data_IF_736163634355
#
_entry.id   IF_736163634355
#
_cell.length_a   1.000
_cell.length_b   1.000
_cell.length_c   1.000
_cell.angle_alpha   90.00
_cell.angle_beta   90.00
_cell.angle_gamma   90.00
#
_symmetry.space_group_name_H-M   'P 1'
#
loop_
_entity.id
_entity.type
_entity.pdbx_description
1 polymer ?
2 water ?
#
# COMPACT_ATOMS: atom_id res chain seq x y z
N UNK A 12 9.09 -14.58 -3.88
CA UNK A 12 7.87 -13.85 -3.52
C UNK A 12 6.64 -14.62 -4.00
N UNK A 13 5.78 -15.03 -3.06
CA UNK A 13 4.60 -15.82 -3.42
C UNK A 13 3.67 -14.98 -4.28
N UNK A 14 3.55 -15.33 -5.56
CA UNK A 14 2.68 -14.61 -6.48
C UNK A 14 1.23 -15.10 -6.38
N UNK A 15 0.29 -14.17 -6.55
CA UNK A 15 -1.12 -14.48 -6.41
C UNK A 15 -1.85 -14.18 -7.71
N UNK A 16 -2.97 -14.85 -7.90
CA UNK A 16 -3.73 -14.65 -9.11
C UNK A 16 -4.53 -13.36 -8.98
N UNK A 17 -4.95 -12.83 -10.12
CA UNK A 17 -5.79 -11.64 -10.15
C UNK A 17 -7.19 -12.01 -10.65
N UNK A 18 -8.10 -11.02 -10.62
CA UNK A 18 -9.45 -11.27 -11.09
C UNK A 18 -9.46 -11.86 -12.49
N UNK A 19 -8.50 -11.46 -13.32
CA UNK A 19 -8.44 -11.94 -14.69
C UNK A 19 -8.10 -13.42 -14.78
N UNK A 20 -7.68 -14.04 -13.68
CA UNK A 20 -7.43 -15.48 -13.67
C UNK A 20 -8.66 -16.30 -13.34
N UNK A 21 -9.83 -15.66 -13.20
CA UNK A 21 -11.02 -16.43 -12.89
C UNK A 21 -12.18 -16.01 -13.77
N UNK A 22 -13.19 -16.84 -13.74
CA UNK A 22 -14.36 -16.72 -14.57
C UNK A 22 -15.40 -15.80 -13.98
N UNK A 23 -15.45 -15.72 -12.66
CA UNK A 23 -16.54 -15.05 -11.97
C UNK A 23 -15.99 -14.36 -10.74
N UNK A 24 -16.70 -13.33 -10.32
CA UNK A 24 -16.35 -12.71 -9.05
C UNK A 24 -16.41 -13.74 -7.94
N UNK A 25 -17.40 -14.63 -7.96
CA UNK A 25 -17.49 -15.65 -6.93
C UNK A 25 -16.21 -16.47 -6.85
N UNK A 26 -15.76 -16.98 -8.01
CA UNK A 26 -14.50 -17.70 -8.09
C UNK A 26 -13.38 -16.89 -7.47
N UNK A 27 -13.20 -15.67 -7.96
CA UNK A 27 -12.07 -14.87 -7.52
C UNK A 27 -12.21 -14.54 -6.05
N UNK A 28 -13.42 -14.25 -5.60
CA UNK A 28 -13.66 -13.99 -4.18
C UNK A 28 -13.28 -15.20 -3.35
N UNK A 29 -13.61 -16.41 -3.80
CA UNK A 29 -13.21 -17.58 -3.03
C UNK A 29 -11.69 -17.65 -2.97
N UNK A 30 -11.01 -17.36 -4.07
CA UNK A 30 -9.56 -17.41 -4.08
C UNK A 30 -8.98 -16.42 -3.09
N UNK A 31 -9.47 -15.19 -3.13
CA UNK A 31 -8.99 -14.19 -2.20
C UNK A 31 -9.28 -14.62 -0.78
N UNK A 32 -10.53 -15.04 -0.51
CA UNK A 32 -10.88 -15.51 0.81
C UNK A 32 -9.94 -16.61 1.29
N UNK A 33 -9.64 -17.56 0.42
CA UNK A 33 -8.76 -18.67 0.78
C UNK A 33 -7.33 -18.21 1.08
N UNK A 34 -6.93 -17.07 0.56
CA UNK A 34 -5.51 -16.74 0.64
C UNK A 34 -5.21 -15.49 1.43
N UNK A 35 -6.18 -14.62 1.64
CA UNK A 35 -5.89 -13.34 2.26
C UNK A 35 -5.69 -13.52 3.75
N UNK A 36 -4.71 -12.80 4.29
CA UNK A 36 -4.43 -12.86 5.71
C UNK A 36 -4.23 -11.44 6.23
N UNK A 37 -4.57 -11.23 7.50
CA UNK A 37 -4.20 -9.99 8.16
C UNK A 37 -2.70 -9.83 8.05
N UNK A 38 -2.27 -8.63 7.74
CA UNK A 38 -0.89 -8.31 7.58
C UNK A 38 -0.45 -8.29 6.13
N UNK A 39 -1.24 -8.90 5.27
CA UNK A 39 -0.89 -8.96 3.88
C UNK A 39 -1.08 -7.60 3.24
N UNK A 40 -0.22 -7.28 2.28
CA UNK A 40 -0.41 -6.15 1.38
C UNK A 40 -1.39 -6.56 0.29
N UNK A 41 -2.31 -5.67 -0.07
CA UNK A 41 -3.23 -5.95 -1.16
C UNK A 41 -3.30 -4.68 -1.97
N UNK A 42 -3.66 -4.84 -3.21
CA UNK A 42 -3.86 -3.73 -4.12
C UNK A 42 -5.35 -3.70 -4.44
N UNK A 43 -5.93 -2.52 -4.47
CA UNK A 43 -7.32 -2.39 -4.88
C UNK A 43 -7.38 -2.50 -6.39
N UNK A 44 -8.07 -3.52 -6.88
CA UNK A 44 -8.16 -3.75 -8.32
C UNK A 44 -9.52 -3.34 -8.88
N UNK A 45 -10.50 -3.09 -8.02
CA UNK A 45 -11.80 -2.57 -8.40
C UNK A 45 -12.06 -1.44 -7.42
N UNK A 46 -12.09 -0.20 -7.92
CA UNK A 46 -12.35 0.95 -7.06
C UNK A 46 -13.62 0.70 -6.27
N UNK A 47 -13.60 1.11 -5.00
CA UNK A 47 -14.76 0.93 -4.14
C UNK A 47 -14.85 2.07 -3.16
N UNK A 48 -15.87 2.91 -3.29
CA UNK A 48 -16.03 4.00 -2.34
C UNK A 48 -14.75 4.77 -2.11
N UNK A 49 -14.24 4.77 -0.89
CA UNK A 49 -13.07 5.57 -0.56
C UNK A 49 -11.77 4.98 -1.07
N UNK A 50 -11.81 3.79 -1.64
CA UNK A 50 -10.59 3.12 -2.05
C UNK A 50 -10.56 3.18 -3.56
N UNK A 51 -9.61 3.91 -4.09
CA UNK A 51 -9.49 4.03 -5.53
C UNK A 51 -8.78 2.79 -6.07
N UNK A 52 -9.01 2.52 -7.34
CA UNK A 52 -8.26 1.44 -7.96
C UNK A 52 -6.80 1.76 -7.85
N UNK A 53 -5.99 0.76 -7.52
CA UNK A 53 -4.56 0.95 -7.45
C UNK A 53 -4.09 1.34 -6.08
N UNK A 54 -5.01 1.65 -5.17
CA UNK A 54 -4.62 1.92 -3.81
C UNK A 54 -4.06 0.63 -3.27
N UNK A 55 -3.14 0.76 -2.32
CA UNK A 55 -2.48 -0.41 -1.75
C UNK A 55 -2.78 -0.36 -0.28
N UNK A 56 -3.10 -1.50 0.28
CA UNK A 56 -3.55 -1.52 1.66
C UNK A 56 -2.92 -2.70 2.37
N UNK A 57 -2.74 -2.52 3.64
CA UNK A 57 -2.35 -3.60 4.54
C UNK A 57 -3.62 -4.13 5.17
N UNK A 58 -3.86 -5.43 5.01
CA UNK A 58 -5.02 -5.99 5.63
C UNK A 58 -4.83 -5.90 7.13
N UNK A 59 -5.78 -5.26 7.79
CA UNK A 59 -5.75 -5.16 9.22
C UNK A 59 -6.83 -5.96 9.92
N UNK A 60 -7.87 -6.37 9.21
CA UNK A 60 -8.87 -7.18 9.85
C UNK A 60 -9.60 -7.92 8.76
N UNK A 61 -9.98 -9.14 9.03
CA UNK A 61 -10.79 -9.92 8.11
C UNK A 61 -12.05 -10.32 8.85
N UNK A 62 -13.20 -9.93 8.31
CA UNK A 62 -14.45 -10.50 8.77
C UNK A 62 -14.75 -11.70 7.90
N UNK A 63 -15.42 -12.67 8.47
CA UNK A 63 -15.74 -13.86 7.72
C UNK A 63 -17.24 -13.95 7.51
N UNK A 64 -17.78 -12.98 6.80
CA UNK A 64 -19.20 -12.92 6.57
C UNK A 64 -19.46 -13.51 5.19
N UNK A 65 -20.54 -13.16 4.54
CA UNK A 65 -20.85 -13.73 3.24
C UNK A 65 -19.73 -13.50 2.24
N UNK A 66 -19.77 -14.28 1.16
CA UNK A 66 -18.66 -14.26 0.21
C UNK A 66 -18.39 -12.85 -0.30
N UNK A 67 -19.44 -12.08 -0.57
CA UNK A 67 -19.32 -10.74 -1.14
C UNK A 67 -19.58 -9.65 -0.14
N UNK A 68 -19.43 -9.93 1.14
CA UNK A 68 -19.64 -8.88 2.11
C UNK A 68 -18.35 -8.13 2.29
N UNK A 69 -18.45 -7.05 3.05
CA UNK A 69 -17.30 -6.20 3.27
C UNK A 69 -16.40 -6.86 4.29
N UNK A 70 -15.59 -7.82 3.81
CA UNK A 70 -14.84 -8.66 4.73
C UNK A 70 -13.39 -8.27 4.93
N UNK A 71 -12.85 -7.37 4.13
CA UNK A 71 -11.42 -7.07 4.15
C UNK A 71 -11.26 -5.65 4.63
N UNK A 72 -10.74 -5.47 5.82
CA UNK A 72 -10.42 -4.13 6.26
C UNK A 72 -8.94 -3.92 6.01
N UNK A 73 -8.60 -2.92 5.20
CA UNK A 73 -7.22 -2.49 5.08
C UNK A 73 -7.00 -1.07 5.49
N UNK A 74 -5.73 -0.86 5.81
CA UNK A 74 -5.16 0.46 6.02
C UNK A 74 -4.61 0.86 4.65
N UNK A 75 -5.29 1.76 3.96
CA UNK A 75 -5.01 2.03 2.57
C UNK A 75 -4.02 3.16 2.48
N UNK A 76 -3.04 3.01 1.59
CA UNK A 76 -1.97 3.97 1.58
C UNK A 76 -2.43 5.29 1.00
N UNK A 77 -3.21 5.24 -0.08
CA UNK A 77 -3.53 6.52 -0.70
C UNK A 77 -4.71 7.15 0.01
N UNK A 78 -5.68 6.32 0.36
CA UNK A 78 -6.79 6.81 1.18
C UNK A 78 -6.29 7.30 2.54
N UNK A 79 -5.24 6.70 3.07
CA UNK A 79 -4.61 7.22 4.27
C UNK A 79 -5.30 6.73 5.52
N UNK A 80 -5.99 5.62 5.43
CA UNK A 80 -6.77 5.17 6.56
C UNK A 80 -7.48 3.89 6.19
N UNK A 81 -8.34 3.46 7.09
CA UNK A 81 -8.89 2.14 6.98
C UNK A 81 -10.15 2.19 6.16
N UNK A 82 -10.41 1.11 5.44
CA UNK A 82 -11.67 1.02 4.76
C UNK A 82 -11.91 -0.44 4.52
N UNK A 83 -13.15 -0.86 4.67
CA UNK A 83 -13.53 -2.23 4.37
C UNK A 83 -13.86 -2.37 2.91
N UNK A 84 -13.39 -3.45 2.31
CA UNK A 84 -13.73 -3.74 0.95
C UNK A 84 -14.15 -5.21 0.88
N UNK A 85 -14.64 -5.59 -0.28
CA UNK A 85 -14.96 -6.97 -0.56
C UNK A 85 -13.73 -7.68 -1.09
N UNK A 86 -13.77 -9.02 -1.07
CA UNK A 86 -12.62 -9.75 -1.57
C UNK A 86 -12.31 -9.33 -2.99
N UNK A 87 -13.34 -9.20 -3.81
CA UNK A 87 -13.12 -8.93 -5.22
C UNK A 87 -12.56 -7.54 -5.47
N UNK A 88 -12.50 -6.71 -4.43
CA UNK A 88 -11.91 -5.40 -4.58
C UNK A 88 -10.41 -5.43 -4.50
N UNK A 89 -9.83 -6.52 -4.00
CA UNK A 89 -8.40 -6.51 -3.77
C UNK A 89 -7.74 -7.57 -4.64
N UNK A 90 -6.49 -7.34 -4.97
CA UNK A 90 -5.65 -8.42 -5.45
C UNK A 90 -4.50 -8.55 -4.49
N UNK A 91 -4.17 -9.77 -4.15
CA UNK A 91 -3.24 -10.02 -3.07
C UNK A 91 -1.86 -9.63 -3.53
N UNK A 92 -1.16 -8.85 -2.74
CA UNK A 92 0.27 -8.72 -2.95
C UNK A 92 1.02 -9.69 -2.06
N UNK A 93 0.60 -9.79 -0.82
CA UNK A 93 1.22 -10.71 0.10
C UNK A 93 2.04 -9.99 1.13
N UNK A 94 3.09 -10.67 1.56
CA UNK A 94 4.02 -10.10 2.51
C UNK A 94 5.22 -9.72 1.71
N UNK A 95 5.37 -8.45 1.33
CA UNK A 95 6.55 -8.08 0.57
C UNK A 95 7.79 -8.42 1.37
N UNK A 96 8.88 -8.79 0.70
CA UNK A 96 10.07 -9.22 1.41
C UNK A 96 10.66 -8.07 2.21
N UNK A 97 11.64 -8.36 3.08
CA UNK A 97 12.17 -7.33 3.99
C UNK A 97 12.57 -6.04 3.29
N UNK A 98 11.84 -4.97 3.60
CA UNK A 98 12.21 -3.61 3.25
C UNK A 98 11.93 -3.27 1.78
N UNK A 99 11.67 -4.29 0.93
CA UNK A 99 11.47 -4.05 -0.50
C UNK A 99 10.45 -2.94 -0.75
N UNK A 100 9.41 -2.89 0.06
CA UNK A 100 8.58 -1.70 0.23
C UNK A 100 7.94 -1.81 1.59
N UNK A 101 7.80 -0.68 2.26
CA UNK A 101 7.15 -0.69 3.54
C UNK A 101 5.71 -0.19 3.38
N UNK A 102 4.89 -0.42 4.40
CA UNK A 102 3.55 0.13 4.42
C UNK A 102 3.64 1.59 4.83
N UNK A 103 3.61 2.46 3.85
CA UNK A 103 3.69 3.88 4.08
C UNK A 103 2.45 4.44 3.48
N UNK A 104 1.79 5.33 4.23
CA UNK A 104 0.55 5.91 3.76
C UNK A 104 0.77 7.39 3.50
N UNK A 105 -0.07 7.94 2.64
CA UNK A 105 -0.09 9.37 2.56
C UNK A 105 -0.36 9.91 3.95
N UNK A 106 0.38 10.93 4.34
CA UNK A 106 0.13 11.47 5.63
C UNK A 106 1.10 10.96 6.67
N UNK A 107 1.89 9.96 6.31
CA UNK A 107 2.81 9.39 7.29
C UNK A 107 4.04 10.24 7.32
N UNK A 108 4.72 10.24 8.46
CA UNK A 108 6.02 10.87 8.49
C UNK A 108 7.07 9.87 8.03
N UNK A 109 7.88 10.28 7.07
CA UNK A 109 8.89 9.39 6.53
C UNK A 109 10.22 10.09 6.60
N UNK A 110 11.26 9.28 6.44
CA UNK A 110 12.62 9.78 6.27
C UNK A 110 13.35 8.86 5.31
N UNK A 111 14.42 9.38 4.73
CA UNK A 111 15.31 8.58 3.90
C UNK A 111 16.02 7.58 4.77
N UNK A 112 16.02 6.31 4.37
CA UNK A 112 16.71 5.30 5.17
C UNK A 112 18.18 5.65 5.30
N UNK A 113 18.74 5.35 6.47
CA UNK A 113 20.16 5.53 6.68
C UNK A 113 20.97 4.70 5.70
N UNK A 114 20.44 3.53 5.31
CA UNK A 114 21.07 2.64 4.34
C UNK A 114 21.26 3.29 2.97
N UNK A 115 20.52 4.36 2.68
CA UNK A 115 20.66 5.10 1.43
C UNK A 115 21.72 6.17 1.61
N UNK A 116 22.80 6.07 0.85
CA UNK A 116 23.80 7.13 0.85
C UNK A 116 23.32 8.32 0.00
N UNK A 117 22.77 8.06 -1.18
CA UNK A 117 22.22 9.14 -1.99
C UNK A 117 20.92 8.70 -2.64
N UNK A 118 19.83 9.46 -2.45
CA UNK A 118 18.52 9.03 -2.93
C UNK A 118 18.46 9.07 -4.44
N UNK A 119 17.58 8.25 -5.00
CA UNK A 119 17.54 8.13 -6.46
C UNK A 119 17.33 9.48 -7.13
N UNK A 120 16.58 10.38 -6.49
CA UNK A 120 16.29 11.68 -7.08
C UNK A 120 17.05 12.79 -6.37
N UNK A 121 18.18 12.43 -5.77
CA UNK A 121 19.14 13.34 -5.14
C UNK A 121 18.57 13.75 -3.80
N UNK A 122 19.40 14.39 -2.98
CA UNK A 122 18.97 14.83 -1.66
C UNK A 122 18.13 16.08 -1.73
N UNK A 123 18.46 17.00 -2.64
CA UNK A 123 17.94 18.34 -2.51
C UNK A 123 18.36 18.89 -1.18
N UNK A 124 17.42 19.46 -0.44
CA UNK A 124 17.75 20.01 0.87
C UNK A 124 17.45 19.04 1.99
N UNK A 125 17.16 17.81 1.67
CA UNK A 125 16.79 16.79 2.63
C UNK A 125 18.08 16.14 3.15
N UNK A 126 18.10 15.80 4.43
CA UNK A 126 19.16 15.03 5.05
C UNK A 126 18.55 13.76 5.63
N UNK A 127 19.42 12.89 6.15
CA UNK A 127 18.89 11.75 6.89
C UNK A 127 18.11 12.18 8.11
N UNK A 128 18.38 13.37 8.61
CA UNK A 128 17.69 13.87 9.79
C UNK A 128 16.38 14.52 9.42
N UNK A 129 16.11 14.68 8.12
CA UNK A 129 14.87 15.28 7.72
C UNK A 129 13.73 14.29 7.93
N UNK A 130 12.59 14.83 8.31
CA UNK A 130 11.39 14.05 8.52
C UNK A 130 10.31 14.73 7.70
N UNK A 131 9.75 13.99 6.76
CA UNK A 131 8.75 14.59 5.89
C UNK A 131 7.43 13.86 5.99
N UNK A 132 6.38 14.49 5.47
CA UNK A 132 5.06 13.88 5.42
C UNK A 132 4.79 13.46 3.98
N UNK A 133 4.40 12.20 3.81
CA UNK A 133 4.08 11.69 2.48
C UNK A 133 2.82 12.40 1.99
N UNK A 134 2.90 12.92 0.78
CA UNK A 134 1.76 13.63 0.25
C UNK A 134 1.17 12.98 -0.97
N UNK A 135 1.94 12.15 -1.66
CA UNK A 135 1.38 11.51 -2.83
C UNK A 135 2.28 10.37 -3.20
N UNK A 136 1.72 9.41 -3.90
CA UNK A 136 2.48 8.36 -4.57
C UNK A 136 2.55 8.65 -6.05
N UNK A 137 3.69 8.35 -6.67
CA UNK A 137 3.77 8.48 -8.12
C UNK A 137 2.82 7.48 -8.77
N UNK A 138 2.51 7.73 -10.06
CA UNK A 138 1.57 6.87 -10.77
C UNK A 138 2.04 5.41 -10.81
N UNK A 139 3.35 5.20 -10.87
CA UNK A 139 3.94 3.86 -10.89
C UNK A 139 4.03 3.20 -9.50
N UNK A 140 3.69 3.90 -8.44
CA UNK A 140 3.78 3.35 -7.10
C UNK A 140 5.16 3.27 -6.50
N UNK A 141 6.22 3.46 -7.29
CA UNK A 141 7.59 3.34 -6.79
C UNK A 141 8.06 4.57 -6.06
N UNK A 142 7.47 5.74 -6.30
CA UNK A 142 7.94 6.99 -5.74
C UNK A 142 6.87 7.60 -4.85
N UNK A 143 7.33 8.32 -3.83
CA UNK A 143 6.44 9.18 -3.06
C UNK A 143 6.94 10.59 -3.17
N UNK A 144 6.00 11.50 -3.11
CA UNK A 144 6.29 12.91 -2.94
C UNK A 144 6.06 13.26 -1.50
N UNK A 145 7.06 13.90 -0.91
CA UNK A 145 7.11 14.10 0.52
C UNK A 145 7.34 15.57 0.73
N UNK A 146 6.65 16.15 1.70
CA UNK A 146 6.89 17.51 2.12
C UNK A 146 7.74 17.44 3.37
N UNK A 147 8.94 17.86 3.27
CA UNK A 147 9.83 18.09 4.39
C UNK A 147 9.78 19.55 4.77
N UNK A 148 9.99 19.86 6.06
CA UNK A 148 10.15 21.27 6.44
C UNK A 148 11.18 21.99 5.58
N UNK A 149 12.28 21.32 5.22
CA UNK A 149 13.31 21.97 4.43
C UNK A 149 12.97 22.02 2.95
N UNK A 150 12.00 21.26 2.48
CA UNK A 150 11.72 21.20 1.05
C UNK A 150 10.42 20.48 0.83
N UNK A 151 9.41 21.19 0.39
CA UNK A 151 8.20 20.47 0.04
C UNK A 151 8.37 19.81 -1.33
N UNK A 152 7.42 18.97 -1.67
CA UNK A 152 7.35 18.34 -3.00
C UNK A 152 8.68 17.69 -3.36
N UNK A 153 9.20 16.92 -2.42
CA UNK A 153 10.44 16.21 -2.60
C UNK A 153 10.09 14.78 -3.00
N UNK A 154 10.67 14.30 -4.09
CA UNK A 154 10.32 12.98 -4.56
C UNK A 154 11.37 11.98 -4.08
N UNK A 155 10.94 10.92 -3.45
CA UNK A 155 11.85 9.87 -3.04
C UNK A 155 11.37 8.55 -3.58
N UNK A 156 12.33 7.70 -3.87
CA UNK A 156 12.01 6.33 -4.17
C UNK A 156 11.44 5.70 -2.92
N UNK A 157 10.25 5.14 -3.05
CA UNK A 157 9.56 4.64 -1.87
C UNK A 157 10.44 3.63 -1.15
N UNK A 158 11.15 2.80 -1.91
CA UNK A 158 12.05 1.82 -1.33
C UNK A 158 13.20 2.46 -0.55
N UNK A 159 13.55 3.71 -0.83
CA UNK A 159 14.58 4.36 -0.02
C UNK A 159 14.03 5.12 1.16
N UNK A 160 12.74 5.00 1.42
CA UNK A 160 12.03 5.83 2.38
C UNK A 160 11.58 4.91 3.51
N UNK A 161 11.48 5.43 4.73
CA UNK A 161 10.92 4.60 5.77
C UNK A 161 10.11 5.47 6.73
N UNK A 162 9.07 4.86 7.32
CA UNK A 162 8.33 5.51 8.38
C UNK A 162 9.28 5.98 9.45
N UNK A 163 8.98 7.13 10.05
CA UNK A 163 9.80 7.58 11.17
C UNK A 163 9.21 6.96 12.43
N UNK A 164 10.02 6.27 13.23
CA UNK A 164 9.66 5.83 14.58
C UNK A 164 9.00 6.98 15.39
#
# INVERSE_FOLDING_TARGET
GAMSTGAVVTESQTYKKRADFLSNDDYAVYVRENIQVGMMVRCCRAYEEVCEGDVGKVIKLDRDGLHDLNVQCDWQQKGGTYWVRYIHVELIGYPPPSSSSHIKIGDKVRVKASVTTPKYKWGSVTHQSVGVVKAFSANGKDIIVDFPQQSHWTGLLSEMELVP
#
